data_IF_346356764546
#
_entry.id   IF_346356764546
#
_cell.length_a   1.000
_cell.length_b   1.000
_cell.length_c   1.000
_cell.angle_alpha   90.00
_cell.angle_beta   90.00
_cell.angle_gamma   90.00
#
_symmetry.space_group_name_H-M   'P 1'
#
loop_
_entity.id
_entity.type
_entity.pdbx_description
1 polymer ?
#
# COMPACT_ATOMS: atom_id res chain seq x y z
N UNK A 1 16.49 -7.16 3.75
CA UNK A 1 14.97 -6.77 2.93
C UNK A 1 14.81 -5.47 2.88
N UNK A 2 14.64 -5.05 1.97
CA UNK A 2 13.96 -3.57 1.25
C UNK A 2 12.45 -3.39 1.64
N UNK A 3 12.32 -3.15 2.54
CA UNK A 3 11.32 -2.34 3.12
C UNK A 3 10.01 -1.93 1.76
N UNK A 4 9.70 -2.05 0.97
CA UNK A 4 8.79 -2.14 -0.27
C UNK A 4 8.04 -1.11 -0.14
N UNK A 5 6.76 -1.04 0.88
CA UNK A 5 5.77 -0.19 1.54
C UNK A 5 7.16 1.04 2.78
N UNK A 6 6.19 1.91 2.72
CA UNK A 6 6.28 2.62 3.64
C UNK A 6 5.15 3.90 4.04
N UNK A 7 5.17 4.57 5.15
CA UNK A 7 4.45 5.47 5.60
C UNK A 7 5.13 6.58 5.70
N UNK A 8 4.81 7.74 4.87
CA UNK A 8 5.01 9.19 4.70
C UNK A 8 4.05 10.37 5.32
N UNK A 9 4.71 11.04 6.43
CA UNK A 9 3.33 11.86 7.03
C UNK A 9 3.64 13.33 6.34
N UNK A 10 2.69 13.72 5.28
CA UNK A 10 2.65 14.85 4.57
C UNK A 10 1.66 15.72 5.14
N UNK A 11 2.03 16.92 5.57
CA UNK A 11 0.80 18.23 6.04
C UNK A 11 0.40 16.85 7.77
N UNK A 12 -1.08 17.06 7.83
CA UNK A 12 -1.66 16.51 8.55
C UNK A 12 -2.71 14.71 8.34
N UNK A 13 -1.81 14.15 7.26
CA UNK A 13 -2.06 13.29 6.70
C UNK A 13 -0.72 12.04 6.57
N UNK A 14 -1.60 10.69 6.91
CA UNK A 14 -0.55 9.65 7.00
C UNK A 14 -0.29 9.34 5.29
N UNK A 15 0.69 9.16 4.34
CA UNK A 15 0.20 8.90 2.93
C UNK A 15 1.07 7.00 2.86
N UNK A 16 0.38 6.43 2.51
CA UNK A 16 1.41 5.01 2.11
C UNK A 16 1.99 5.14 0.71
N UNK A 17 3.30 4.69 0.60
CA UNK A 17 4.24 4.74 -0.71
C UNK A 17 4.41 3.01 -0.52
N UNK A 18 5.05 2.79 -1.99
CA UNK A 18 5.82 1.81 -2.65
C UNK A 18 6.75 2.34 -3.07
N UNK A 19 7.98 1.96 -2.85
CA UNK A 19 9.61 2.07 -3.22
C UNK A 19 9.33 3.99 -3.44
N UNK A 20 9.02 4.22 -2.60
CA UNK A 20 9.31 6.22 -2.18
C UNK A 20 7.96 6.88 -3.06
N UNK A 21 7.08 6.09 -4.11
CA UNK A 21 5.82 6.80 -4.96
C UNK A 21 4.48 6.53 -4.16
N UNK A 22 3.97 7.27 -4.25
CA UNK A 22 2.44 7.20 -3.23
C UNK A 22 1.65 6.77 -3.96
N UNK A 23 0.93 5.15 -3.07
CA UNK A 23 0.15 4.45 -3.65
C UNK A 23 -1.25 5.42 -3.94
N UNK A 24 -1.41 4.78 -5.50
CA UNK A 24 -3.18 5.45 -5.98
C UNK A 24 -3.97 4.24 -6.36
N UNK A 25 -5.01 4.43 -5.85
CA UNK A 25 -6.16 3.39 -5.92
C UNK A 25 -6.87 4.22 -6.68
N UNK A 26 -7.68 2.80 -8.22
CA UNK A 26 -8.72 3.92 -9.32
C UNK A 26 -9.70 3.71 -8.72
N UNK A 27 -10.03 4.47 -8.85
CA UNK A 27 -11.68 4.80 -8.91
C UNK A 27 -12.87 4.37 -10.40
N UNK A 28 -13.44 4.19 -10.12
CA UNK A 28 -14.71 3.82 -11.85
C UNK A 28 -14.60 4.28 -12.71
N UNK A 29 -14.74 5.60 -12.54
CA UNK A 29 -14.60 6.99 -13.24
C UNK A 29 -13.19 7.43 -13.68
N UNK A 30 -12.55 6.27 -13.60
CA UNK A 30 -10.82 6.26 -14.52
C UNK A 30 -9.96 6.98 -13.60
N UNK A 31 -10.65 7.71 -12.34
CA UNK A 31 -9.50 8.65 -11.58
C UNK A 31 -8.83 8.35 -10.83
N UNK A 32 -7.76 8.72 -9.86
CA UNK A 32 -7.29 7.91 -8.95
C UNK A 32 -6.98 8.56 -7.75
N UNK A 33 -7.26 7.94 -6.42
CA UNK A 33 -7.36 8.62 -4.94
C UNK A 33 -5.36 8.30 -4.59
N UNK A 34 -4.95 9.10 -4.13
CA UNK A 34 -4.10 8.83 -2.63
C UNK A 34 -4.20 8.26 -1.70
N UNK A 35 -3.76 6.86 -1.07
CA UNK A 35 -4.46 6.15 -0.14
C UNK A 35 -3.34 7.24 0.92
N UNK A 36 -4.08 7.98 1.87
CA UNK A 36 -3.72 8.50 2.44
C UNK A 36 -4.80 8.29 3.66
N UNK A 37 -4.44 8.27 5.20
CA UNK A 37 -5.13 8.03 6.20
C UNK A 37 -4.44 9.56 7.07
N UNK A 38 -5.45 9.55 8.10
CA UNK A 38 -5.75 10.65 9.13
C UNK A 38 -5.21 10.10 10.54
N UNK A 39 -4.78 8.84 10.27
CA UNK A 39 -4.03 8.97 11.52
C UNK A 39 -2.94 7.81 11.27
N UNK A 40 -1.98 7.37 12.19
CA UNK A 40 -0.35 6.56 11.30
C UNK A 40 -0.91 4.72 11.58
N UNK A 41 -1.98 4.52 12.51
CA UNK A 41 -2.19 3.44 13.15
C UNK A 41 -2.56 2.53 12.04
N UNK A 42 -3.72 3.26 11.27
CA UNK A 42 -4.77 2.86 10.38
C UNK A 42 -3.72 2.58 8.69
N UNK A 43 -2.92 3.57 8.63
CA UNK A 43 -1.95 3.74 7.69
C UNK A 43 -0.98 2.16 7.86
N UNK A 44 -0.72 2.13 9.23
CA UNK A 44 -0.04 0.97 9.22
C UNK A 44 -0.48 -0.21 9.38
N UNK A 45 -2.03 -0.50 9.64
CA UNK A 45 -2.90 -1.70 9.50
C UNK A 45 -3.38 -2.12 7.85
N UNK A 46 -3.08 -0.97 7.24
CA UNK A 46 -3.44 -0.83 5.35
C UNK A 46 -2.17 -1.72 4.43
N UNK A 47 -0.67 -1.15 5.62
CA UNK A 47 0.75 -1.71 4.96
C UNK A 47 0.55 -2.79 5.31
N UNK A 48 0.49 -3.50 6.24
CA UNK A 48 0.23 -5.24 6.90
C UNK A 48 -0.80 -5.87 6.14
N UNK A 49 -1.56 -5.50 5.39
CA UNK A 49 -2.49 -6.31 4.70
C UNK A 49 -2.01 -5.81 3.09
N UNK A 50 -1.48 -5.00 2.78
CA UNK A 50 -0.66 -5.46 1.52
C UNK A 50 0.71 -6.09 1.35
N UNK A 51 1.44 -5.98 2.63
CA UNK A 51 2.74 -7.03 2.98
C UNK A 51 2.08 -8.49 2.80
N UNK A 52 0.50 -9.04 3.56
CA UNK A 52 0.07 -10.12 3.28
C UNK A 52 -0.53 -10.34 1.97
N UNK A 53 -0.98 -9.39 1.54
CA UNK A 53 -1.65 -9.86 -0.12
C UNK A 53 -0.32 -9.65 -1.20
N UNK A 54 1.04 -9.59 -1.15
CA UNK A 54 2.05 -9.84 -1.83
C UNK A 54 2.69 -11.19 -1.14
N UNK A 55 2.71 -11.75 -0.27
CA UNK A 55 3.23 -12.62 0.01
C UNK A 55 2.34 -14.03 -0.07
N UNK A 56 0.84 -13.77 -0.43
CA UNK A 56 -0.05 -14.58 -1.45
C UNK A 56 -0.34 -14.90 -2.50
N UNK A 57 0.22 -13.48 -2.89
CA UNK A 57 0.38 -13.38 -4.82
C UNK A 57 1.50 -14.70 -5.23
N UNK A 58 2.53 -14.30 -3.93
CA UNK A 58 4.22 -15.20 -4.74
C UNK A 58 3.48 -16.41 -4.25
N UNK A 59 2.99 -16.96 -3.43
CA UNK A 59 2.13 -18.61 -2.76
C UNK A 59 1.72 -18.64 -4.54
N UNK A 60 0.90 -18.16 -5.02
CA UNK A 60 -0.20 -18.54 -6.11
C UNK A 60 0.55 -18.59 -7.43
N UNK A 61 1.46 -18.25 -7.72
CA UNK A 61 2.54 -18.20 -8.67
C UNK A 61 3.17 -19.34 -9.20
N UNK A 62 3.42 -20.15 -7.69
CA UNK A 62 4.69 -21.04 -7.63
C UNK A 62 3.39 -22.66 -7.72
N UNK A 63 2.04 -22.39 -7.22
CA UNK A 63 1.06 -23.57 -7.93
C UNK A 63 0.49 -23.62 -9.12
N UNK A 64 1.42 -23.16 -9.93
CA UNK A 64 0.93 -22.91 -11.47
C UNK A 64 1.72 -22.96 -12.71
N UNK A 65 2.94 -23.94 -12.01
CA UNK A 65 4.11 -23.74 -13.21
C UNK A 65 4.51 -25.80 -13.15
#
# INVERSE_FOLDING_TARGET
MTKVYDVVQKNDRFVVTKNGEPILLPKSDGHSIVTQFDNKEDAQKYLGILENLLKRKEHKKVAHA
#
